data_IF_117297057652
#
_entry.id   IF_117297057652
#
_cell.length_a   1.000
_cell.length_b   1.000
_cell.length_c   1.000
_cell.angle_alpha   90.00
_cell.angle_beta   90.00
_cell.angle_gamma   90.00
#
_symmetry.space_group_name_H-M   'P 1'
#
loop_
_entity.id
_entity.type
_entity.pdbx_description
1 polymer ?
#
# COMPACT_ATOMS: atom_id res chain seq x y z
N UNK A 1 9.32 0.17 -23.41
CA UNK A 1 8.71 -0.96 -22.39
C UNK A 1 9.85 -2.37 -22.21
N UNK A 2 10.87 -1.93 -21.21
CA UNK A 2 11.69 -3.22 -21.63
C UNK A 2 11.66 -4.09 -20.36
N UNK A 3 10.98 -4.27 -19.50
CA UNK A 3 11.20 -5.21 -18.10
C UNK A 3 10.80 -6.31 -18.68
N UNK A 4 11.86 -7.06 -18.27
CA UNK A 4 12.30 -8.60 -18.35
C UNK A 4 10.97 -9.22 -17.01
N UNK A 5 10.41 -9.80 -17.22
CA UNK A 5 9.18 -10.38 -15.51
C UNK A 5 10.15 -11.95 -15.70
N UNK A 6 10.07 -11.73 -14.59
CA UNK A 6 10.48 -12.99 -13.50
C UNK A 6 9.54 -13.60 -13.38
N UNK A 7 10.00 -15.21 -13.30
CA UNK A 7 9.11 -16.30 -14.18
C UNK A 7 8.63 -16.69 -11.88
N UNK A 8 7.75 -16.24 -11.71
CA UNK A 8 7.56 -16.50 -10.36
C UNK A 8 6.01 -17.15 -10.40
N UNK A 9 5.64 -18.01 -9.79
CA UNK A 9 4.70 -18.64 -9.47
C UNK A 9 3.66 -18.03 -8.64
N UNK A 10 2.27 -17.96 -8.81
CA UNK A 10 0.98 -17.56 -8.51
C UNK A 10 1.03 -17.32 -6.81
N UNK A 11 1.54 -18.24 -6.07
CA UNK A 11 1.67 -18.46 -4.74
C UNK A 11 1.80 -17.25 -4.11
N UNK A 12 2.59 -16.35 -4.46
CA UNK A 12 3.40 -14.47 -4.11
C UNK A 12 2.07 -13.86 -4.57
N UNK A 13 1.03 -13.56 -5.66
CA UNK A 13 -0.21 -12.93 -6.24
C UNK A 13 -0.70 -12.37 -4.89
N UNK A 14 -1.43 -11.39 -4.53
CA UNK A 14 -2.69 -11.24 -3.66
C UNK A 14 -3.60 -9.61 -3.89
N UNK A 15 -4.37 -9.92 -3.41
CA UNK A 15 -5.24 -8.19 -3.34
C UNK A 15 -6.21 -8.48 -2.32
N UNK A 16 -6.63 -7.35 -1.30
CA UNK A 16 -8.00 -7.37 -0.86
C UNK A 16 -7.95 -5.78 -1.22
N UNK A 17 -9.52 -6.09 -1.13
CA UNK A 17 -10.06 -4.65 -1.21
C UNK A 17 -10.72 -4.56 -0.24
N UNK A 18 -11.00 -3.05 0.67
CA UNK A 18 -11.54 -2.42 1.83
C UNK A 18 -12.81 -2.02 1.65
N UNK A 19 -13.88 -2.44 2.17
CA UNK A 19 -14.85 -1.29 2.37
C UNK A 19 -15.10 -0.76 3.77
N UNK A 20 -14.44 -0.96 4.43
CA UNK A 20 -14.31 -0.45 6.26
C UNK A 20 -12.96 -0.91 6.38
N UNK A 21 -12.14 0.58 7.06
CA UNK A 21 -11.16 0.21 8.06
C UNK A 21 -10.77 0.24 9.35
N UNK A 22 -10.58 -0.33 9.92
CA UNK A 22 -10.55 0.04 11.88
C UNK A 22 -9.47 1.27 12.36
N UNK A 23 -10.55 2.01 13.10
CA UNK A 23 -9.44 2.94 13.40
C UNK A 23 -9.48 2.91 15.08
N UNK A 24 -7.74 3.06 15.36
CA UNK A 24 -7.77 3.15 16.57
C UNK A 24 -8.15 4.55 17.25
N UNK A 25 -9.20 4.88 17.71
CA UNK A 25 -9.52 5.82 18.71
C UNK A 25 -8.75 6.72 19.24
N UNK A 26 -7.86 6.06 20.19
CA UNK A 26 -6.77 6.74 21.14
C UNK A 26 -5.71 7.67 20.39
N UNK A 27 -4.88 7.10 18.99
CA UNK A 27 -4.23 7.04 18.52
C UNK A 27 -4.83 8.01 17.08
N UNK A 28 -5.64 7.67 17.03
CA UNK A 28 -6.38 8.51 15.46
C UNK A 28 -5.24 7.69 14.22
N UNK A 29 -4.89 6.32 14.34
CA UNK A 29 -4.38 5.78 13.48
C UNK A 29 -5.37 4.69 12.76
N UNK A 30 -5.21 4.39 11.61
CA UNK A 30 -5.54 3.13 10.84
C UNK A 30 -4.92 2.12 11.11
N UNK A 31 -5.61 0.99 11.77
CA UNK A 31 -4.94 -0.31 11.98
C UNK A 31 -5.15 -1.07 10.61
N UNK A 32 -4.21 -1.21 9.82
CA UNK A 32 -3.64 -1.52 8.55
C UNK A 32 -4.01 -2.79 8.10
N UNK A 33 -3.97 -3.60 8.76
CA UNK A 33 -3.75 -5.49 9.00
C UNK A 33 -5.08 -6.13 9.59
N UNK A 34 -6.11 -5.06 9.99
CA UNK A 34 -7.05 -5.15 10.20
C UNK A 34 -8.33 -5.77 8.96
N UNK A 35 -8.50 -7.31 8.83
CA UNK A 35 -9.01 -7.57 7.79
C UNK A 35 -10.49 -7.85 7.84
N UNK A 36 -10.90 -7.94 9.06
CA UNK A 36 -12.50 -7.58 8.89
C UNK A 36 -13.84 -7.56 7.99
N UNK A 37 -13.16 -6.21 7.60
CA UNK A 37 -14.31 -5.20 6.52
C UNK A 37 -13.40 -5.61 5.19
N UNK A 38 -12.83 -6.32 4.85
CA UNK A 38 -12.68 -6.62 3.64
C UNK A 38 -12.79 -8.05 3.02
N UNK A 39 -12.40 -8.04 1.41
CA UNK A 39 -12.55 -9.20 0.69
C UNK A 39 -11.09 -9.56 -0.01
N UNK A 40 -10.48 -10.56 0.28
CA UNK A 40 -9.37 -11.04 -0.30
C UNK A 40 -9.37 -12.17 -1.30
N UNK A 41 -8.29 -11.86 -2.62
CA UNK A 41 -8.16 -13.33 -3.58
C UNK A 41 -6.51 -13.19 -3.49
N UNK A 42 -5.88 -14.47 -2.93
CA UNK A 42 -4.54 -14.65 -3.20
C UNK A 42 -4.30 -14.16 -1.83
N UNK A 43 -2.99 -13.85 -1.42
CA UNK A 43 -2.69 -13.39 -0.65
C UNK A 43 -3.35 -12.11 -0.03
N UNK A 44 -3.14 -12.28 1.65
CA UNK A 44 -4.20 -10.94 2.17
C UNK A 44 -2.86 -10.10 2.50
N UNK A 45 -3.40 -8.77 1.94
CA UNK A 45 -2.71 -7.76 1.55
C UNK A 45 -2.70 -6.11 2.18
N UNK A 46 -2.19 -5.85 3.42
CA UNK A 46 -2.37 -4.54 4.66
C UNK A 46 -3.11 -3.80 3.56
N UNK A 47 -3.67 -2.73 4.46
CA UNK A 47 -4.63 -1.45 3.54
C UNK A 47 -2.79 -0.48 3.19
N UNK A 48 -3.03 -0.20 2.23
CA UNK A 48 -1.86 0.72 1.74
C UNK A 48 -0.33 0.83 1.49
N UNK A 49 -0.85 -0.89 1.55
CA UNK A 49 0.92 -1.68 1.06
C UNK A 49 0.47 -1.96 -0.16
N UNK A 50 1.39 -2.25 -0.87
CA UNK A 50 1.43 -2.64 -2.23
C UNK A 50 2.97 -3.46 -2.58
N UNK A 51 2.95 -4.58 -3.52
CA UNK A 51 4.67 -4.88 -3.75
C UNK A 51 4.60 -6.03 -5.45
N UNK A 52 5.46 -6.09 -5.90
CA UNK A 52 5.47 -7.17 -6.80
C UNK A 52 6.68 -7.94 -6.65
N UNK A 53 6.64 -8.97 -7.09
CA UNK A 53 8.05 -9.67 -7.77
C UNK A 53 7.98 -9.35 -9.40
N UNK A 54 8.10 -8.42 -10.12
CA UNK A 54 7.74 -8.39 -11.38
C UNK A 54 9.47 -8.44 -11.99
N UNK A 55 10.17 -7.84 -11.67
CA UNK A 55 11.50 -7.23 -12.86
C UNK A 55 12.89 -7.12 -11.99
N UNK A 56 13.88 -7.52 -12.26
CA UNK A 56 14.81 -7.52 -11.56
C UNK A 56 15.44 -5.95 -12.40
N UNK A 57 14.95 -5.28 -12.97
CA UNK A 57 15.11 -3.82 -13.46
C UNK A 57 14.39 -3.05 -12.84
N UNK A 58 15.15 -1.59 -12.68
CA UNK A 58 14.57 -0.54 -11.89
C UNK A 58 13.34 0.09 -12.25
N UNK A 59 12.43 0.67 -11.47
CA UNK A 59 11.56 1.37 -11.67
C UNK A 59 10.40 0.64 -12.36
N UNK A 60 10.92 -0.95 -12.93
CA UNK A 60 9.87 -2.06 -13.48
C UNK A 60 8.99 -2.47 -12.21
N UNK A 61 7.44 -1.58 -11.80
CA UNK A 61 6.98 -1.92 -10.80
C UNK A 61 5.59 -2.25 -11.49
N UNK A 62 4.89 -2.91 -10.72
CA UNK A 62 3.34 -3.43 -10.79
C UNK A 62 2.19 -3.74 -10.26
N UNK A 63 2.92 -3.84 -8.78
CA UNK A 63 2.11 -3.83 -7.46
C UNK A 63 1.41 -2.11 -6.96
N UNK A 64 0.00 -2.13 -6.84
CA UNK A 64 -0.64 -0.97 -6.77
C UNK A 64 -1.27 -1.39 -5.65
N UNK A 65 -1.06 0.11 -5.00
CA UNK A 65 -2.66 0.48 -3.62
C UNK A 65 -3.07 1.72 -3.73
N UNK A 66 -4.16 1.74 -3.13
CA UNK A 66 -5.14 3.14 -3.30
C UNK A 66 -5.85 3.39 -1.60
N UNK A 67 -5.77 4.20 -1.62
CA UNK A 67 -6.50 4.81 -0.07
C UNK A 67 -7.10 5.99 -0.68
N UNK A 68 -8.69 5.97 -0.10
CA UNK A 68 -9.92 6.62 -0.05
C UNK A 68 -10.43 7.36 0.79
N UNK A 69 -10.57 8.30 1.36
CA UNK A 69 -11.13 8.92 2.60
C UNK A 69 -12.17 9.85 2.12
N UNK A 70 -12.40 10.26 0.68
CA UNK A 70 -13.44 11.36 0.21
C UNK A 70 -15.00 11.29 1.08
N UNK A 71 -15.05 10.32 1.57
CA UNK A 71 -16.54 10.08 2.11
C UNK A 71 -16.88 10.37 3.98
N UNK A 72 -15.59 10.87 4.19
CA UNK A 72 -15.21 10.72 5.43
C UNK A 72 -14.92 12.19 5.81
N UNK A 73 -14.72 12.39 7.42
CA UNK A 73 -14.08 13.60 7.91
C UNK A 73 -13.05 13.55 7.98
N UNK A 74 -12.44 12.45 7.49
CA UNK A 74 -10.98 12.50 7.65
C UNK A 74 -9.75 12.92 6.69
N UNK A 75 -8.55 12.90 6.98
CA UNK A 75 -7.56 13.05 6.01
C UNK A 75 -6.47 12.32 6.70
N UNK A 76 -5.50 11.59 5.86
CA UNK A 76 -4.19 11.48 6.44
C UNK A 76 -3.15 12.34 6.69
N UNK A 77 -2.71 12.57 7.59
CA UNK A 77 -1.96 13.21 8.53
C UNK A 77 -0.83 13.66 7.25
N UNK A 78 0.20 14.64 7.37
CA UNK A 78 1.16 15.18 6.18
C UNK A 78 2.39 14.55 6.57
N UNK A 79 2.17 14.34 8.04
CA UNK A 79 4.13 13.25 7.81
C UNK A 79 3.81 12.00 7.57
N UNK A 80 2.46 11.05 7.40
CA UNK A 80 1.74 10.09 6.75
C UNK A 80 3.08 9.69 4.95
N UNK A 81 3.78 8.60 5.20
CA UNK A 81 4.69 8.66 3.90
C UNK A 81 4.95 7.10 4.22
N UNK A 82 5.47 6.45 2.56
CA UNK A 82 5.10 5.19 2.44
C UNK A 82 7.05 4.57 2.09
N UNK A 83 7.76 3.93 2.85
CA UNK A 83 8.86 3.32 3.02
C UNK A 83 8.80 2.15 1.74
N UNK A 84 10.11 1.67 0.95
CA UNK A 84 9.94 0.28 0.27
C UNK A 84 11.13 -0.31 0.93
N UNK A 85 10.69 -1.80 0.82
CA UNK A 85 11.35 -2.86 1.30
C UNK A 85 11.77 -3.80 0.20
N UNK A 86 13.08 -4.22 0.45
CA UNK A 86 13.54 -5.55 -1.05
C UNK A 86 14.63 -4.63 -1.83
N UNK A 87 15.06 -5.47 -2.80
CA UNK A 87 16.05 -5.70 -3.37
C UNK A 87 15.78 -4.92 -4.61
N UNK A 88 16.06 -3.83 -5.17
CA UNK A 88 16.00 -2.75 -6.27
C UNK A 88 14.43 -2.20 -6.26
N UNK A 89 14.04 -2.47 -5.11
CA UNK A 89 12.29 -1.96 -5.03
C UNK A 89 12.31 -0.30 -5.55
N UNK A 90 11.48 0.10 -5.61
CA UNK A 90 10.59 1.76 -6.22
C UNK A 90 9.26 1.82 -5.84
N UNK A 91 9.18 2.83 -5.66
CA UNK A 91 7.93 3.48 -5.24
C UNK A 91 7.78 4.89 -5.89
N UNK A 92 6.53 4.69 -6.56
CA UNK A 92 5.80 6.05 -6.87
C UNK A 92 4.73 6.53 -6.01
N UNK A 93 4.55 7.26 -5.41
CA UNK A 93 3.59 7.62 -4.43
C UNK A 93 2.70 8.99 -4.96
N UNK A 94 1.46 9.27 -4.96
CA UNK A 94 0.90 10.39 -5.50
C UNK A 94 -0.23 10.25 -4.15
N UNK A 95 0.09 11.66 -3.38
CA UNK A 95 -0.69 11.99 -2.43
C UNK A 95 -1.51 12.93 -2.78
N UNK A 96 -3.10 12.77 -2.47
CA UNK A 96 -4.50 14.21 -2.55
C UNK A 96 -4.67 14.22 -0.99
N UNK A 97 -5.61 15.51 -1.27
CA UNK A 97 -6.27 15.45 -0.15
C UNK A 97 -7.15 14.40 0.97
N UNK A 98 -7.53 13.96 0.28
CA UNK A 98 -8.49 12.53 0.44
C UNK A 98 -7.93 11.12 0.43
N UNK A 99 -6.73 11.52 -0.30
CA UNK A 99 -6.31 9.66 -1.23
C UNK A 99 -5.27 9.80 -1.31
N UNK A 100 -4.35 8.76 -1.37
CA UNK A 100 -3.59 8.18 -1.84
C UNK A 100 -3.85 6.93 -3.19
N UNK A 101 -2.75 7.39 -3.65
CA UNK A 101 -2.49 6.09 -4.91
C UNK A 101 -0.90 5.73 -5.19
N UNK A 102 -0.66 4.54 -5.12
CA UNK A 102 0.94 3.84 -5.27
C UNK A 102 1.14 2.94 -6.28
N UNK A 103 1.96 3.51 -6.56
CA UNK A 103 2.39 1.96 -7.71
C UNK A 103 3.58 1.90 -6.83
N UNK A 104 4.05 0.07 -6.50
CA UNK A 104 5.88 0.17 -6.15
C UNK A 104 6.06 -1.60 -5.97
N UNK A 105 7.09 -2.31 -6.03
CA UNK A 105 7.38 -3.31 -6.26
C UNK A 105 8.79 -3.40 -7.07
N UNK A 106 9.38 -4.17 -7.55
CA UNK A 106 10.55 -4.78 -8.47
C UNK A 106 10.86 -6.06 -8.30
N UNK A 107 11.71 -6.44 -7.76
CA UNK A 107 12.58 -7.87 -7.94
C UNK A 107 12.24 -8.20 -6.15
N UNK A 108 10.90 -8.49 -5.98
CA UNK A 108 10.42 -8.92 -4.69
C UNK A 108 10.25 -7.67 -3.51
N UNK A 109 9.93 -6.49 -4.55
CA UNK A 109 10.19 -5.42 -3.91
C UNK A 109 8.58 -5.23 -2.90
N UNK A 110 8.32 -4.27 -1.79
CA UNK A 110 7.45 -3.79 -1.41
C UNK A 110 7.47 -2.35 -1.06
N UNK A 111 6.37 -1.94 -0.77
CA UNK A 111 5.45 -0.51 -0.22
C UNK A 111 4.98 -0.81 0.76
N UNK A 112 5.28 0.15 2.04
CA UNK A 112 4.44 0.01 3.20
C UNK A 112 4.34 1.27 3.68
N UNK A 113 3.23 1.70 4.32
CA UNK A 113 3.71 2.79 5.20
C UNK A 113 4.72 3.10 6.70
N UNK A 114 5.11 4.03 6.47
CA UNK A 114 6.55 4.21 7.60
C UNK A 114 6.13 3.81 8.70
N UNK A 115 6.14 2.50 9.55
CA UNK A 115 6.13 1.91 10.71
C UNK A 115 6.20 2.56 11.94
N UNK A 116 7.29 3.87 11.65
CA UNK A 116 6.89 4.61 12.76
C UNK A 116 5.93 5.81 13.31
N UNK A 117 5.48 5.81 11.86
CA UNK A 117 4.58 7.13 12.11
C UNK A 117 3.11 6.54 11.74
N UNK A 118 3.27 5.15 10.75
CA UNK A 118 1.70 4.62 10.06
C UNK A 118 0.85 5.40 9.74
N UNK A 119 -0.58 5.31 9.74
CA UNK A 119 -1.78 5.49 8.53
C UNK A 119 -2.33 6.44 9.53
N UNK A 120 -1.67 7.57 9.99
CA UNK A 120 -2.35 8.72 10.91
C UNK A 120 -3.24 9.38 10.30
N UNK A 121 -4.13 9.65 11.19
CA UNK A 121 -5.52 10.72 10.63
C UNK A 121 -5.41 11.91 11.54
N UNK A 122 -5.86 12.85 10.55
CA UNK A 122 -6.14 14.15 11.39
C UNK A 122 -8.07 14.42 10.79
N UNK A 123 -8.19 15.03 11.49
CA UNK A 123 -9.82 15.68 10.95
C UNK A 123 -9.81 16.67 10.25
N UNK A 124 -10.98 16.87 9.51
CA UNK A 124 -10.91 18.25 8.58
C UNK A 124 -11.83 18.98 9.74
#
# INVERSE_FOLDING_TARGET
>A
DDCDCVPLGPDRAGYTSFWKVRLNVTSLQIIADDFTFSRQNGKKIPYGTAGDCFSEREGCVRGRFSINLTDTSFRLAESVRWIHNGHKASAQIRTKERGVTGVCGGFCGTCLPDPSIGLQLEIR
#
